data_IF_422960149090
#
_entry.id   IF_422960149090
#
_cell.length_a   1.000
_cell.length_b   1.000
_cell.length_c   1.000
_cell.angle_alpha   90.00
_cell.angle_beta   90.00
_cell.angle_gamma   90.00
#
_symmetry.space_group_name_H-M   'P 1'
#
loop_
_entity.id
_entity.type
_entity.pdbx_description
1 polymer ?
#
# COMPACT_ATOMS: atom_id res chain seq x y z
N UNK A 1 -4.35 -18.95 -1.35
CA UNK A 1 -3.35 -17.58 -2.22
C UNK A 1 -2.90 -17.78 -3.69
N UNK A 2 -3.99 -17.07 -4.50
CA UNK A 2 -3.09 -16.84 -5.92
C UNK A 2 -2.45 -15.66 -5.79
N UNK A 3 -1.18 -16.08 -5.86
CA UNK A 3 -0.14 -14.72 -6.31
C UNK A 3 -0.25 -14.49 -7.64
N UNK A 4 -0.56 -13.60 -8.11
CA UNK A 4 -0.62 -13.14 -9.73
C UNK A 4 -0.22 -11.96 -10.46
N UNK A 5 1.18 -11.66 -10.92
CA UNK A 5 1.50 -10.21 -11.69
C UNK A 5 0.33 -10.35 -12.55
N UNK A 6 -0.69 -9.62 -12.63
CA UNK A 6 -2.00 -9.39 -13.56
C UNK A 6 -1.56 -7.94 -13.75
N UNK A 7 -2.28 -7.27 -14.84
CA UNK A 7 -2.48 -5.63 -15.53
C UNK A 7 -3.23 -4.97 -14.11
N UNK A 8 -4.17 -5.50 -13.45
CA UNK A 8 -4.66 -4.47 -12.28
C UNK A 8 -3.72 -4.74 -10.81
N UNK A 9 -3.31 -5.98 -10.56
CA UNK A 9 -1.85 -5.88 -9.64
C UNK A 9 -0.73 -4.74 -10.16
N UNK A 10 -0.25 -4.30 -10.93
CA UNK A 10 0.41 -3.42 -11.77
C UNK A 10 -0.16 -2.16 -11.36
N UNK A 11 -1.26 -2.11 -11.55
CA UNK A 11 -2.28 -0.99 -11.52
C UNK A 11 -2.39 -0.55 -10.34
N UNK A 12 -2.67 -1.77 -9.23
CA UNK A 12 -2.84 -1.44 -7.96
C UNK A 12 -1.99 -0.85 -6.99
N UNK A 13 -0.60 -1.41 -7.56
CA UNK A 13 1.01 -0.97 -7.39
C UNK A 13 1.18 0.43 -7.73
N UNK A 14 1.04 0.95 -8.87
CA UNK A 14 1.83 1.90 -9.59
C UNK A 14 2.22 3.16 -8.63
N UNK A 15 0.75 3.75 -8.36
CA UNK A 15 0.96 4.70 -7.46
C UNK A 15 1.73 5.05 -6.10
N UNK A 16 1.78 3.56 -5.69
CA UNK A 16 2.55 3.36 -4.30
C UNK A 16 3.83 3.39 -4.94
N UNK A 17 4.34 2.56 -5.80
CA UNK A 17 5.78 2.85 -6.85
C UNK A 17 6.30 4.01 -6.50
N UNK A 18 5.32 5.01 -7.35
CA UNK A 18 5.46 6.19 -7.86
C UNK A 18 6.04 7.00 -6.99
N UNK A 19 4.72 7.12 -5.60
CA UNK A 19 5.08 8.24 -4.63
C UNK A 19 6.32 7.53 -3.11
N UNK A 20 6.82 6.12 -3.44
CA UNK A 20 7.53 5.21 -2.52
C UNK A 20 8.63 6.24 -2.64
N UNK A 21 9.22 7.04 -1.40
CA UNK A 21 10.42 7.45 -0.96
C UNK A 21 11.29 7.46 0.09
N UNK A 22 12.99 7.57 0.06
CA UNK A 22 13.03 7.45 1.12
C UNK A 22 13.35 6.04 1.90
N UNK A 23 13.39 5.66 2.73
CA UNK A 23 13.51 4.86 3.72
C UNK A 23 11.66 4.06 3.61
N UNK A 24 11.96 2.95 3.23
CA UNK A 24 10.52 2.47 2.79
C UNK A 24 10.14 1.09 3.77
N UNK A 25 9.08 1.30 4.26
CA UNK A 25 8.55 -0.40 4.83
C UNK A 25 7.96 -0.86 4.36
N UNK A 26 7.81 -2.28 4.07
CA UNK A 26 6.83 -3.18 3.39
C UNK A 26 6.18 -4.70 4.30
N UNK A 27 4.90 -4.79 4.71
CA UNK A 27 4.34 -5.48 5.48
C UNK A 27 4.00 -6.45 3.82
N UNK A 28 4.38 -7.80 3.94
CA UNK A 28 3.94 -8.33 2.53
C UNK A 28 5.45 -8.46 1.43
N UNK A 29 5.72 -9.66 0.90
CA UNK A 29 7.03 -9.34 -0.19
C UNK A 29 6.16 -10.45 -1.33
N UNK A 30 5.34 -10.71 -0.89
CA UNK A 30 4.69 -11.42 -2.20
C UNK A 30 5.29 -12.43 -3.34
N UNK A 31 5.31 -11.96 -4.76
CA UNK A 31 6.06 -12.00 -5.67
C UNK A 31 7.29 -11.32 -5.81
N UNK A 32 7.34 -10.40 -4.72
CA UNK A 32 8.45 -9.41 -5.04
C UNK A 32 8.27 -8.41 -6.10
N UNK A 33 7.46 -8.05 -7.13
CA UNK A 33 7.15 -7.09 -7.96
C UNK A 33 7.41 -5.91 -7.18
N UNK A 34 6.44 -5.33 -6.11
CA UNK A 34 6.46 -3.95 -5.53
C UNK A 34 8.08 -3.80 -5.04
N UNK A 35 8.53 -4.32 -4.05
CA UNK A 35 10.15 -4.51 -3.57
C UNK A 35 10.89 -4.22 -4.75
N UNK A 36 10.92 -4.79 -5.62
CA UNK A 36 11.57 -4.73 -6.50
C UNK A 36 11.45 -3.53 -7.77
N UNK A 37 10.50 -2.75 -7.51
CA UNK A 37 10.22 -1.86 -8.68
C UNK A 37 10.94 -0.35 -8.02
N UNK A 38 10.33 -0.82 -6.07
CA UNK A 38 10.58 0.17 -5.21
C UNK A 38 12.14 0.56 -5.32
N UNK A 39 13.02 -0.76 -4.98
CA UNK A 39 14.12 -1.18 -5.59
C UNK A 39 15.43 0.23 -6.44
N UNK A 40 14.25 -0.03 -7.66
CA UNK A 40 14.76 0.69 -8.96
C UNK A 40 15.39 2.24 -8.91
N UNK A 41 13.90 2.85 -7.71
CA UNK A 41 14.55 4.45 -7.76
C UNK A 41 15.44 4.77 -7.09
N UNK A 42 16.07 5.93 -7.39
CA UNK A 42 17.07 6.60 -6.88
C UNK A 42 16.70 7.58 -5.60
N UNK A 43 15.67 7.74 -5.61
CA UNK A 43 15.02 8.09 -4.27
C UNK A 43 14.80 7.55 -3.07
N UNK A 44 14.99 6.06 -3.16
CA UNK A 44 15.41 4.82 -2.06
C UNK A 44 16.42 4.87 -1.45
N UNK A 45 16.57 5.22 -0.03
CA UNK A 45 17.81 4.58 -0.08
C UNK A 45 17.86 3.48 0.87
N UNK A 46 16.79 2.83 1.45
CA UNK A 46 16.49 1.81 2.04
C UNK A 46 15.38 1.25 2.17
N UNK A 47 15.02 -0.07 1.92
CA UNK A 47 13.32 -0.64 2.17
C UNK A 47 14.01 -2.43 2.69
N UNK A 48 13.16 -1.93 3.60
CA UNK A 48 12.99 -2.95 5.13
C UNK A 48 11.46 -3.61 4.63
N UNK A 49 11.32 -4.67 4.53
CA UNK A 49 10.45 -6.28 4.12
C UNK A 49 9.90 -6.97 4.96
N UNK A 50 8.88 -6.93 6.10
CA UNK A 50 8.18 -7.93 6.55
C UNK A 50 8.06 -9.05 5.91
N UNK A 51 8.22 -10.24 6.45
CA UNK A 51 7.47 -11.48 5.71
C UNK A 51 7.62 -12.78 6.36
N UNK A 52 6.24 -13.27 7.15
CA UNK A 52 6.80 -14.52 7.80
C UNK A 52 7.37 -15.76 7.25
N UNK A 53 6.39 -15.91 5.91
CA UNK A 53 6.78 -16.96 5.00
C UNK A 53 8.41 -16.67 4.47
N UNK A 54 9.52 -17.75 5.20
CA UNK A 54 10.66 -18.01 4.48
C UNK A 54 10.42 -18.75 3.34
N UNK A 55 9.94 -19.45 2.62
CA UNK A 55 9.28 -20.04 1.04
C UNK A 55 9.94 -18.84 0.38
N UNK A 56 8.99 -17.62 0.61
CA UNK A 56 8.62 -16.76 -0.08
C UNK A 56 9.97 -15.90 0.13
N UNK A 57 10.33 -15.48 1.43
CA UNK A 57 11.81 -15.00 1.13
C UNK A 57 12.78 -15.83 0.14
N UNK A 58 13.14 -16.83 0.27
CA UNK A 58 13.73 -17.61 -0.66
C UNK A 58 13.79 -17.76 -1.33
N UNK A 59 12.58 -17.35 -2.00
CA UNK A 59 12.38 -17.65 -3.58
C UNK A 59 12.54 -16.44 -4.05
N UNK A 60 12.08 -15.24 -3.25
CA UNK A 60 12.17 -14.03 -3.70
C UNK A 60 14.21 -13.51 -4.16
N UNK A 61 14.97 -14.01 -3.19
CA UNK A 61 16.68 -14.24 -3.26
C UNK A 61 16.87 -15.00 -4.48
N UNK A 62 16.09 -16.17 -4.72
CA UNK A 62 16.30 -17.02 -6.25
C UNK A 62 16.37 -16.47 -7.18
N UNK A 63 15.19 -15.59 -7.05
CA UNK A 63 14.43 -14.59 -8.51
C UNK A 63 15.23 -13.49 -8.84
N UNK A 64 15.57 -12.22 -7.77
CA UNK A 64 15.81 -11.40 -8.01
C UNK A 64 17.27 -11.29 -7.51
N UNK A 65 18.10 -11.70 -6.64
CA UNK A 65 19.06 -12.06 -5.69
C UNK A 65 19.26 -10.83 -4.45
N UNK A 66 20.24 -10.57 -4.51
CA UNK A 66 20.85 -9.57 -2.78
C UNK A 66 20.41 -7.89 -3.37
N UNK A 67 20.58 -7.20 -3.03
CA UNK A 67 20.49 -5.82 -3.03
C UNK A 67 20.60 -4.88 -1.41
N UNK A 68 21.81 -3.82 -2.01
CA UNK A 68 22.45 -3.27 -0.26
C UNK A 68 21.64 -2.28 0.05
N UNK A 69 20.13 -1.94 -0.90
CA UNK A 69 19.16 -1.26 -0.24
C UNK A 69 18.07 -2.47 0.75
N UNK A 70 18.19 -3.10 0.31
CA UNK A 70 17.40 -4.24 0.54
C UNK A 70 17.38 -4.87 2.46
N UNK A 71 16.77 -4.99 2.96
CA UNK A 71 16.82 -5.78 4.38
C UNK A 71 15.76 -6.67 4.60
N UNK A 72 15.03 -7.81 4.42
CA UNK A 72 13.94 -8.76 4.80
C UNK A 72 14.24 -9.48 5.89
N UNK A 73 13.44 -9.46 7.02
CA UNK A 73 12.88 -9.59 8.20
C UNK A 73 12.27 -10.89 8.34
N UNK A 74 12.12 -12.09 8.49
CA UNK A 74 11.50 -13.01 8.81
C UNK A 74 10.78 -13.06 9.95
N UNK A 75 9.58 -11.90 9.70
CA UNK A 75 8.93 -12.16 11.57
C UNK A 75 7.50 -11.22 10.82
N UNK A 76 6.43 -11.02 11.90
CA UNK A 76 5.19 -10.10 11.65
C UNK A 76 5.59 -8.89 12.04
N UNK A 77 5.43 -7.87 10.74
CA UNK A 77 5.31 -6.61 11.20
C UNK A 77 4.52 -6.15 12.10
N UNK A 78 3.56 -6.45 12.49
CA UNK A 78 2.54 -5.82 13.52
C UNK A 78 3.61 -6.25 14.75
N UNK A 79 4.73 -6.60 14.90
CA UNK A 79 5.42 -6.99 16.50
C UNK A 79 6.94 -6.56 16.20
N UNK A 80 7.39 -6.15 15.18
CA UNK A 80 8.48 -5.54 14.97
C UNK A 80 9.22 -4.67 15.80
N UNK A 81 10.45 -4.13 16.36
CA UNK A 81 10.73 -3.14 16.59
C UNK A 81 10.24 -1.69 16.06
N UNK A 82 10.32 -0.74 17.00
CA UNK A 82 9.50 0.98 16.79
C UNK A 82 10.63 1.05 15.31
N UNK A 83 10.53 1.70 13.98
CA UNK A 83 11.44 2.39 13.20
C UNK A 83 10.68 3.72 12.72
N UNK A 84 11.46 4.72 12.26
CA UNK A 84 11.31 6.02 11.23
C UNK A 84 11.11 5.27 10.19
N UNK A 85 9.25 5.74 8.99
CA UNK A 85 9.65 5.23 7.36
C UNK A 85 9.18 6.76 6.85
N UNK A 86 9.50 7.12 5.83
CA UNK A 86 9.31 7.96 4.89
C UNK A 86 8.01 7.67 4.52
N UNK A 87 8.10 6.22 3.97
CA UNK A 87 6.95 5.33 3.46
C UNK A 87 6.78 4.36 4.03
N UNK A 88 5.55 4.11 4.40
CA UNK A 88 4.93 2.42 4.73
C UNK A 88 3.77 1.83 4.11
N UNK A 89 4.42 0.71 3.75
CA UNK A 89 3.64 -0.05 2.71
C UNK A 89 2.94 -1.43 3.16
N UNK A 90 1.69 -1.74 2.87
CA UNK A 90 1.07 -2.93 3.48
C UNK A 90 0.36 -3.85 2.47
N UNK A 91 1.10 -4.96 2.15
CA UNK A 91 0.91 -5.48 0.92
C UNK A 91 0.26 -6.62 1.08
N UNK A 92 -0.61 -7.25 1.99
CA UNK A 92 -1.27 -8.03 2.28
C UNK A 92 -2.90 -8.60 2.03
N UNK A 93 -3.59 -7.68 1.31
CA UNK A 93 -4.87 -7.24 1.34
C UNK A 93 -5.27 -8.10 -0.02
N UNK A 94 -6.39 -8.56 0.16
CA UNK A 94 -6.90 -8.77 -1.14
C UNK A 94 -7.58 -7.57 -1.54
N UNK A 95 -7.92 -7.66 -2.80
CA UNK A 95 -8.94 -6.70 -3.60
C UNK A 95 -10.36 -6.57 -3.20
N UNK A 96 -10.88 -7.65 -2.46
CA UNK A 96 -11.86 -7.21 -1.22
C UNK A 96 -11.32 -6.65 0.27
N UNK A 97 -11.40 -5.08 0.19
CA UNK A 97 -10.93 -4.52 1.50
C UNK A 97 -12.31 -4.61 2.14
N UNK A 98 -11.47 -4.76 3.54
CA UNK A 98 -12.68 -5.15 4.76
C UNK A 98 -11.75 -3.74 5.85
N UNK A 99 -12.35 -3.46 6.66
CA UNK A 99 -12.36 -2.73 8.11
C UNK A 99 -11.03 -2.60 9.16
N UNK A 100 -10.58 -4.07 8.81
CA UNK A 100 -9.31 -4.35 9.07
C UNK A 100 -8.02 -3.28 8.92
N UNK A 101 -8.26 -2.87 7.43
CA UNK A 101 -7.51 -2.28 6.97
C UNK A 101 -7.04 -0.45 7.80
N UNK A 102 -8.28 -0.34 8.61
CA UNK A 102 -7.97 0.95 9.70
C UNK A 102 -7.38 0.46 10.88
N UNK A 103 -7.91 -0.77 11.64
CA UNK A 103 -7.09 -1.27 12.58
C UNK A 103 -5.94 -1.67 12.52
N UNK A 104 -4.81 -1.47 11.14
CA UNK A 104 -3.79 -2.13 11.26
C UNK A 104 -2.90 -0.88 10.81
N UNK A 105 -3.44 0.52 10.16
CA UNK A 105 -3.02 1.41 9.64
C UNK A 105 -2.97 1.69 11.76
N UNK A 106 -4.05 1.85 12.43
CA UNK A 106 -3.59 2.62 13.72
C UNK A 106 -2.52 1.64 14.12
N UNK A 107 -2.38 0.63 14.53
CA UNK A 107 -1.33 -0.31 15.18
C UNK A 107 0.04 0.30 14.46
N UNK A 108 0.08 0.15 13.36
CA UNK A 108 1.15 0.73 12.51
C UNK A 108 2.04 2.01 12.88
N UNK A 109 0.89 2.86 13.39
CA UNK A 109 1.24 4.05 13.61
C UNK A 109 1.58 4.34 14.76
N UNK A 110 1.14 3.57 15.72
CA UNK A 110 1.60 3.64 16.98
C UNK A 110 3.05 2.74 17.40
N UNK A 111 3.53 1.84 16.18
CA UNK A 111 4.39 0.94 16.76
C UNK A 111 4.92 1.58 15.89
N UNK A 112 5.58 2.56 14.57
CA UNK A 112 6.17 3.04 13.88
C UNK A 112 6.33 4.70 13.86
N UNK A 113 6.68 5.57 13.59
CA UNK A 113 6.55 6.59 12.82
C UNK A 113 6.90 6.43 11.33
N UNK A 114 5.82 7.15 11.04
CA UNK A 114 5.45 6.79 9.36
C UNK A 114 5.10 8.41 9.06
N UNK A 115 5.69 8.71 7.93
CA UNK A 115 5.37 9.80 6.99
C UNK A 115 4.51 9.97 6.41
N UNK A 116 4.38 8.79 5.20
CA UNK A 116 3.25 8.34 4.40
C UNK A 116 3.21 7.01 4.85
N UNK A 117 1.39 6.56 4.25
CA UNK A 117 1.17 5.53 4.43
C UNK A 117 0.09 4.82 3.83
N UNK A 118 0.84 3.73 2.87
CA UNK A 118 -0.24 3.21 1.94
C UNK A 118 -0.32 1.77 2.03
N UNK A 119 -1.35 1.53 1.57
CA UNK A 119 -1.84 0.04 1.59
C UNK A 119 -2.20 -0.75 -0.18
N UNK A 120 -2.14 -1.92 -0.25
CA UNK A 120 -2.39 -2.55 -1.51
C UNK A 120 -3.99 -2.40 -1.53
N UNK A 121 -4.51 -1.55 -2.66
CA UNK A 121 -5.80 -1.58 -3.26
C UNK A 121 -6.08 0.06 -2.50
N UNK A 122 -5.88 1.26 -1.65
CA UNK A 122 -6.28 1.96 -1.54
C UNK A 122 -6.37 3.30 -2.70
N UNK A 123 -5.77 2.95 -4.06
CA UNK A 123 -6.25 3.46 -5.53
C UNK A 123 -7.48 3.28 -5.55
N UNK A 124 -7.81 1.93 -5.57
CA UNK A 124 -9.44 1.12 -5.84
C UNK A 124 -10.50 1.65 -4.46
N UNK A 125 -10.19 1.66 -3.22
CA UNK A 125 -10.79 2.49 -2.01
C UNK A 125 -10.97 3.68 -2.73
N UNK A 126 -10.09 4.68 -2.65
CA UNK A 126 -9.80 6.51 -2.99
C UNK A 126 -10.57 6.50 -4.05
N UNK A 127 -11.01 5.68 -4.95
CA UNK A 127 -11.99 6.05 -6.60
C UNK A 127 -13.10 5.69 -6.12
N UNK A 128 -13.42 4.95 -5.45
CA UNK A 128 -14.73 4.26 -4.70
C UNK A 128 -15.45 5.04 -3.82
N UNK A 129 -14.67 6.31 -2.93
CA UNK A 129 -15.24 6.44 -2.18
C UNK A 129 -15.97 8.05 -2.76
N UNK A 130 -17.26 8.27 -1.94
CA UNK A 130 -17.94 9.19 -2.51
C UNK A 130 -17.47 11.14 -2.25
N UNK A 131 -17.44 11.48 -3.34
CA UNK A 131 -16.10 12.85 -2.91
C UNK A 131 -16.55 13.66 -2.28
N UNK A 132 -17.88 13.96 -1.41
CA UNK A 132 -18.68 14.34 -0.79
C UNK A 132 -18.81 13.73 1.02
N UNK A 133 -17.78 12.82 1.04
CA UNK A 133 -17.61 12.24 2.46
C UNK A 133 -15.95 11.78 2.61
N UNK A 134 -14.95 12.03 1.50
CA UNK A 134 -13.83 12.76 1.44
C UNK A 134 -13.86 13.82 2.43
N UNK A 135 -14.59 14.61 2.02
CA UNK A 135 -14.08 16.14 2.53
C UNK A 135 -14.39 16.18 3.98
N UNK A 136 -15.13 15.15 4.45
CA UNK A 136 -16.00 14.89 5.91
C UNK A 136 -15.00 13.97 6.70
N UNK A 137 -14.28 13.46 6.24
CA UNK A 137 -13.32 12.27 7.11
C UNK A 137 -11.48 13.01 6.31
N UNK A 138 -11.12 13.49 7.48
CA UNK A 138 -9.79 13.60 7.55
C UNK A 138 -8.68 12.37 7.04
N UNK A 139 -9.04 12.35 6.01
CA UNK A 139 -7.74 11.47 5.25
C UNK A 139 -6.44 12.06 5.53
N UNK A 140 -5.47 11.55 5.13
CA UNK A 140 -3.89 12.08 5.23
C UNK A 140 -3.94 12.70 3.81
N UNK A 141 -3.39 14.38 3.71
CA UNK A 141 -3.58 15.50 3.12
C UNK A 141 -3.02 14.65 1.37
N UNK A 142 -1.97 14.21 1.56
CA UNK A 142 -1.39 12.92 0.32
C UNK A 142 -2.24 12.35 -0.14
N UNK A 143 -3.48 11.35 0.63
CA UNK A 143 -4.25 10.40 -0.29
C UNK A 143 -5.29 11.20 -0.80
N UNK A 144 -5.31 12.40 -0.66
CA UNK A 144 -6.67 13.39 -1.55
C UNK A 144 -6.18 14.00 -2.52
N UNK A 145 -3.94 14.26 -2.41
CA UNK A 145 -3.12 14.56 -4.13
C UNK A 145 -3.24 13.06 -4.74
N UNK A 146 -3.57 12.40 -4.19
CA UNK A 146 -3.35 10.96 -4.91
C UNK A 146 -4.73 10.52 -5.69
N UNK A 147 -5.89 10.63 -4.63
CA UNK A 147 -7.14 10.56 -5.42
C UNK A 147 -6.93 11.66 -7.04
N UNK A 148 -6.88 13.15 -6.77
CA UNK A 148 -6.60 14.10 -7.79
C UNK A 148 -5.85 13.56 -9.28
N UNK A 149 -5.03 12.84 -8.68
CA UNK A 149 -3.72 12.49 -9.51
C UNK A 149 -4.25 11.31 -10.26
N UNK A 150 -4.68 10.40 -9.85
CA UNK A 150 -5.47 8.84 -9.96
C UNK A 150 -6.56 8.62 -11.03
N UNK A 151 -7.47 9.99 -10.47
CA UNK A 151 -9.00 10.29 -11.13
C UNK A 151 -8.63 11.23 -12.43
N UNK A 152 -7.34 11.69 -13.11
CA UNK A 152 -6.94 12.56 -13.92
C UNK A 152 -6.29 11.79 -14.99
N UNK A 153 -5.69 10.48 -14.60
CA UNK A 153 -5.17 9.67 -15.17
C UNK A 153 -5.94 8.57 -15.84
N UNK A 154 -6.88 8.29 -15.01
CA UNK A 154 -7.90 7.50 -15.75
C UNK A 154 -8.77 8.65 -16.64
N UNK A 155 -9.25 9.58 -16.96
CA UNK A 155 -10.09 10.57 -17.13
C UNK A 155 -9.20 10.57 -18.60
N UNK A 156 -8.23 11.12 -18.46
CA UNK A 156 -7.25 11.05 -19.91
C UNK A 156 -7.15 9.61 -20.36
N UNK A 157 -6.85 8.36 -19.92
CA UNK A 157 -6.77 7.39 -20.75
C UNK A 157 -8.11 6.36 -21.07
N UNK A 158 -9.34 6.80 -20.58
CA UNK A 158 -10.54 6.37 -20.73
C UNK A 158 -10.87 5.39 -20.40
N UNK A 159 -10.52 4.78 -19.04
CA UNK A 159 -10.64 3.43 -18.15
C UNK A 159 -11.36 3.93 -16.89
N UNK A 160 -12.08 5.07 -17.21
CA UNK A 160 -13.47 4.91 -15.53
C UNK A 160 -14.24 4.20 -16.20
N UNK A 161 -14.52 3.89 -17.32
CA UNK A 161 -15.83 2.83 -18.22
C UNK A 161 -15.72 1.69 -17.89
N UNK A 162 -14.25 0.91 -17.32
CA UNK A 162 -14.11 -0.07 -16.65
C UNK A 162 -13.92 -0.31 -15.45
N UNK A 163 -13.98 0.83 -14.86
CA UNK A 163 -13.69 1.08 -12.97
C UNK A 163 -15.34 0.33 -12.74
N UNK A 164 -15.31 -0.66 -12.09
CA UNK A 164 -15.81 -1.20 -10.76
C UNK A 164 -15.61 -1.05 -9.27
N UNK A 165 -16.33 0.00 -9.11
CA UNK A 165 -16.18 0.63 -7.35
C UNK A 165 -16.66 -0.36 -6.63
N UNK A 166 -15.46 -0.58 -5.56
CA UNK A 166 -16.35 -1.56 -4.42
C UNK A 166 -17.15 -0.84 -3.80
N UNK A 167 -18.01 -1.73 -3.36
CA UNK A 167 -19.55 -1.53 -2.63
C UNK A 167 -19.36 -0.86 -1.52
N UNK A 168 -20.42 0.58 -2.24
CA UNK A 168 -20.91 1.75 -0.65
C UNK A 168 -20.52 1.77 0.16
N UNK A 169 -21.40 0.65 0.92
CA UNK A 169 -21.87 0.31 2.44
C UNK A 169 -20.32 -0.16 2.56
N UNK A 170 -19.52 -0.89 2.10
CA UNK A 170 -17.84 -1.16 2.49
C UNK A 170 -16.95 0.06 2.65
N UNK A 171 -17.41 0.74 1.55
CA UNK A 171 -16.34 1.79 1.98
C UNK A 171 -16.74 3.05 2.77
N UNK A 172 -18.19 2.94 2.82
CA UNK A 172 -18.60 3.67 4.38
C UNK A 172 -18.68 3.52 5.22
N UNK A 173 -18.30 2.02 5.44
CA UNK A 173 -17.48 1.17 6.84
C UNK A 173 -15.79 1.96 7.29
N UNK A 174 -14.86 1.75 6.32
CA UNK A 174 -14.12 2.02 6.61
C UNK A 174 -13.76 3.59 6.90
N UNK A 175 -14.29 4.51 6.31
CA UNK A 175 -14.23 5.79 5.95
C UNK A 175 -14.86 6.21 7.18
N UNK A 176 -15.61 5.36 8.08
CA UNK A 176 -16.50 5.37 9.60
C UNK A 176 -15.45 5.04 10.42
N UNK A 177 -14.71 4.23 9.64
CA UNK A 177 -13.79 3.62 11.08
C UNK A 177 -12.32 4.25 10.66
N UNK A 178 -11.95 5.09 10.05
CA UNK A 178 -11.10 5.85 9.89
C UNK A 178 -11.25 7.24 10.64
N UNK A 179 -12.47 7.70 10.26
CA UNK A 179 -12.99 8.89 11.28
C UNK A 179 -13.06 8.85 12.52
N UNK A 180 -12.98 8.08 13.23
CA UNK A 180 -12.87 7.56 14.43
C UNK A 180 -11.27 8.04 15.16
N UNK A 181 -10.54 7.48 14.23
CA UNK A 181 -9.51 7.30 14.88
C UNK A 181 -8.30 8.40 14.16
N UNK A 182 -8.36 8.87 12.87
CA UNK A 182 -7.87 10.21 12.57
C UNK A 182 -8.19 11.71 13.44
#
# INVERSE_FOLDING_TARGET
>A
LSMEISPRELQGAFQIIKNAKGKVGIIGLGLGYLTNEILKKESICKVVVYEENKDIIDLYYKNFGENSKLEVLNQDGFKGKSDSFDSFIVDIYSYNLEDRVVLDYKKLNELHKIDEYYFFGFEHFLLSCPTSEIAFVYVPEYWTEALERVYRQLMDNGYINDFVPIAEEKVMKILLEFKKIL
#
